data_IF_591554229123
#
_entry.id   IF_591554229123
#
_cell.length_a   1.000
_cell.length_b   1.000
_cell.length_c   1.000
_cell.angle_alpha   90.00
_cell.angle_beta   90.00
_cell.angle_gamma   90.00
#
_symmetry.space_group_name_H-M   'P 1'
#
loop_
_entity.id
_entity.type
_entity.pdbx_description
1 polymer ?
#
# COMPACT_ATOMS: atom_id res chain seq x y z
N UNK A 1 -11.10 -10.62 -6.67
CA UNK A 1 -10.49 -9.74 -6.04
C UNK A 1 -9.03 -9.31 -6.83
N UNK A 2 -8.67 -10.03 -7.55
CA UNK A 2 -7.30 -9.82 -7.93
C UNK A 2 -7.32 -8.44 -9.16
N UNK A 3 -8.55 -8.72 -10.16
CA UNK A 3 -8.78 -7.90 -11.07
C UNK A 3 -9.22 -6.33 -11.22
N UNK A 4 -9.62 -6.13 -9.43
CA UNK A 4 -9.95 -4.50 -9.18
C UNK A 4 -8.48 -4.04 -8.85
N UNK A 5 -7.49 -4.73 -9.32
CA UNK A 5 -6.07 -3.84 -9.14
C UNK A 5 -5.72 -3.72 -10.88
N UNK A 6 -6.79 -4.10 -12.09
CA UNK A 6 -5.98 -3.93 -13.37
C UNK A 6 -6.10 -3.15 -13.64
N UNK A 7 -7.05 -1.58 -13.45
CA UNK A 7 -7.56 -0.19 -13.74
C UNK A 7 -5.73 0.33 -13.49
N UNK A 8 -5.68 0.30 -12.86
CA UNK A 8 -4.08 0.89 -11.60
C UNK A 8 -2.69 0.12 -12.54
N UNK A 9 -2.33 -1.18 -12.27
CA UNK A 9 -1.68 -1.62 -13.28
C UNK A 9 -1.59 -1.32 -14.78
N UNK A 10 -2.84 -1.13 -15.43
CA UNK A 10 -2.48 -0.57 -17.08
C UNK A 10 -2.46 0.63 -16.85
N UNK A 11 -2.02 1.76 -15.84
CA UNK A 11 -1.92 3.16 -15.58
C UNK A 11 -0.26 3.08 -15.68
N UNK A 12 0.58 1.89 -15.29
CA UNK A 12 1.83 1.54 -15.24
C UNK A 12 2.63 1.78 -16.31
N UNK A 13 3.57 2.88 -16.39
CA UNK A 13 4.55 3.66 -17.39
C UNK A 13 5.00 2.38 -18.34
N UNK A 14 5.14 1.66 -18.40
CA UNK A 14 5.79 0.19 -19.16
C UNK A 14 5.37 -0.96 -18.84
N UNK A 15 5.92 -2.34 -20.11
CA UNK A 15 5.38 -3.32 -19.64
C UNK A 15 6.34 -4.08 -18.39
N UNK A 16 7.32 -3.56 -18.19
CA UNK A 16 8.44 -4.75 -17.72
C UNK A 16 7.99 -4.64 -16.27
N UNK A 17 7.40 -3.08 -15.82
CA UNK A 17 7.16 -2.84 -14.48
C UNK A 17 5.98 -3.63 -14.23
N UNK A 18 4.74 -3.75 -15.42
CA UNK A 18 3.55 -4.47 -15.09
C UNK A 18 3.55 -5.66 -14.93
N UNK A 19 4.67 -6.74 -15.50
CA UNK A 19 4.82 -7.85 -15.16
C UNK A 19 5.91 -8.20 -13.85
N UNK A 20 6.60 -7.36 -13.44
CA UNK A 20 7.15 -7.35 -12.23
C UNK A 20 5.80 -7.24 -11.07
N UNK A 21 4.74 -6.25 -11.41
CA UNK A 21 3.84 -6.41 -10.91
C UNK A 21 3.21 -7.26 -10.26
N UNK A 22 2.25 -8.12 -11.47
CA UNK A 22 1.63 -9.41 -11.53
C UNK A 22 2.48 -10.15 -10.73
N UNK A 23 3.94 -10.37 -11.27
CA UNK A 23 4.84 -11.52 -10.30
C UNK A 23 4.40 -11.10 -8.90
N UNK A 24 4.63 -10.16 -8.42
CA UNK A 24 4.46 -9.99 -6.91
C UNK A 24 3.24 -10.24 -6.41
N UNK A 25 2.02 -9.72 -7.23
CA UNK A 25 0.68 -10.27 -6.68
C UNK A 25 0.49 -11.81 -6.85
N UNK A 26 1.24 -12.55 -7.14
CA UNK A 26 0.93 -14.17 -7.21
C UNK A 26 1.42 -13.66 -5.91
N UNK A 27 3.20 -13.97 -5.32
CA UNK A 27 3.64 -14.64 -4.20
C UNK A 27 3.14 -13.51 -2.78
N UNK A 28 1.60 -12.48 -3.07
CA UNK A 28 1.30 -11.91 -1.73
C UNK A 28 0.08 -13.05 -0.52
N UNK A 29 0.68 -13.44 0.18
CA UNK A 29 -0.01 -14.38 1.16
C UNK A 29 -1.84 -14.41 0.60
N UNK A 30 -2.51 -15.42 0.65
CA UNK A 30 -3.54 -15.87 0.27
C UNK A 30 -4.87 -15.19 1.21
N UNK A 31 -4.59 -14.93 2.59
CA UNK A 31 -5.28 -14.54 3.21
C UNK A 31 -5.32 -12.32 3.23
N UNK A 32 -4.24 -12.22 2.34
CA UNK A 32 -4.24 -10.75 1.56
C UNK A 32 -6.08 -10.74 0.83
N UNK A 33 -6.45 -10.99 -0.16
CA UNK A 33 -7.29 -10.90 -0.78
C UNK A 33 -8.54 -11.59 0.01
N UNK A 34 -8.52 -12.02 1.49
CA UNK A 34 -10.16 -12.36 1.89
C UNK A 34 -10.14 -11.65 3.18
N UNK A 35 -9.05 -11.07 4.40
CA UNK A 35 -8.99 -10.39 5.09
C UNK A 35 -9.89 -8.80 5.08
N UNK A 36 -10.53 -8.09 6.51
CA UNK A 36 -10.77 -7.20 6.30
C UNK A 36 -9.66 -6.09 6.69
N UNK A 37 -9.56 -4.80 6.18
CA UNK A 37 -8.52 -3.83 6.35
C UNK A 37 -8.47 -3.73 8.11
N UNK A 38 -9.47 -3.86 8.76
CA UNK A 38 -9.20 -3.85 9.93
C UNK A 38 -9.58 -4.92 10.84
N UNK A 39 -9.16 -5.39 11.66
CA UNK A 39 -9.33 -6.44 12.46
C UNK A 39 -10.68 -5.83 13.95
N UNK A 40 -10.45 -4.78 14.08
CA UNK A 40 -11.04 -4.14 15.09
C UNK A 40 -11.98 -3.24 15.03
N UNK A 41 -12.47 -2.71 12.87
CA UNK A 41 -12.89 -2.18 12.64
C UNK A 41 -13.33 -0.73 13.20
N UNK A 42 -12.56 -0.19 14.13
CA UNK A 42 -12.53 0.92 14.78
C UNK A 42 -12.42 2.53 13.87
N UNK A 43 -11.20 2.24 12.54
CA UNK A 43 -11.30 3.11 12.35
C UNK A 43 -11.82 3.11 10.65
N UNK A 44 -11.81 2.19 10.06
CA UNK A 44 -12.07 1.63 9.08
C UNK A 44 -13.08 2.30 8.54
N UNK A 45 -14.30 2.17 7.25
CA UNK A 45 -15.39 2.96 6.32
C UNK A 45 -15.90 1.08 6.61
N UNK A 46 -17.25 1.66 6.68
CA UNK A 46 -18.09 0.00 6.77
C UNK A 46 -17.36 -1.15 5.43
N UNK A 47 -17.34 -0.28 4.32
CA UNK A 47 -16.97 -1.23 2.72
C UNK A 47 -15.72 -1.96 2.98
N UNK A 48 -14.51 -1.70 3.98
CA UNK A 48 -13.32 -1.92 4.04
C UNK A 48 -13.38 -3.20 5.45
N UNK A 49 -14.70 -3.79 5.74
CA UNK A 49 -15.10 -4.58 6.45
C UNK A 49 -15.24 -5.98 6.18
N UNK A 50 -15.35 -7.04 6.79
CA UNK A 50 -15.80 -8.10 6.21
C UNK A 50 -14.82 -8.85 4.87
N UNK A 51 -14.71 -9.72 4.16
CA UNK A 51 -13.77 -10.98 3.25
C UNK A 51 -13.79 -9.79 1.75
N UNK A 52 -12.52 -9.67 1.82
CA UNK A 52 -11.62 -9.39 0.87
C UNK A 52 -11.79 -7.31 1.50
N UNK A 53 -12.23 -7.07 2.49
CA UNK A 53 -12.14 -5.72 2.95
C UNK A 53 -10.62 -4.81 2.89
N UNK A 54 -9.39 -6.20 3.03
CA UNK A 54 -8.70 -4.85 2.57
C UNK A 54 -7.91 -5.02 1.43
N UNK A 55 -8.25 -5.63 0.09
CA UNK A 55 -8.40 -5.14 -1.24
C UNK A 55 -8.89 -4.03 -1.57
N UNK A 56 -10.01 -3.89 -1.03
CA UNK A 56 -10.89 -2.64 -1.48
C UNK A 56 -10.54 -1.27 -0.76
N UNK A 57 -9.74 -1.60 0.33
CA UNK A 57 -8.88 -0.17 1.52
C UNK A 57 -7.87 -0.06 0.19
N UNK A 58 -6.96 -1.33 0.00
CA UNK A 58 -5.85 -0.97 -1.18
C UNK A 58 -6.11 -0.30 -2.33
N UNK A 59 -7.35 -0.73 -2.66
CA UNK A 59 -7.96 0.44 -4.18
C UNK A 59 -8.15 2.04 -3.97
N UNK A 60 -8.80 1.86 -2.43
CA UNK A 60 -9.11 3.18 -2.22
C UNK A 60 -7.61 4.26 -1.79
N UNK A 61 -6.53 3.57 -0.99
CA UNK A 61 -5.51 4.49 -1.04
C UNK A 61 -4.78 4.31 -2.73
N UNK A 62 -4.61 3.53 -3.43
CA UNK A 62 -3.93 3.95 -4.74
C UNK A 62 -4.93 4.84 -4.98
N UNK A 63 -6.40 4.98 -5.29
CA UNK A 63 -6.80 6.09 -5.67
C UNK A 63 -6.85 7.51 -5.12
N UNK A 64 -6.89 7.53 -3.80
CA UNK A 64 -6.67 8.42 -2.89
C UNK A 64 -5.09 9.22 -3.29
N UNK A 65 -4.04 8.49 -3.55
CA UNK A 65 -2.60 8.46 -3.53
C UNK A 65 -2.99 9.40 -5.02
N UNK A 66 -3.14 8.44 -6.40
CA UNK A 66 -3.72 9.73 -7.56
C UNK A 66 -4.50 10.91 -7.33
N UNK A 67 -5.35 11.15 -7.00
CA UNK A 67 -5.48 12.30 -6.83
C UNK A 67 -5.00 13.46 -5.67
N UNK A 68 -4.54 13.26 -4.78
CA UNK A 68 -3.14 13.66 -3.84
C UNK A 68 -1.92 14.23 -4.66
N UNK A 69 -1.67 13.51 -5.98
CA UNK A 69 -0.61 13.76 -6.74
C UNK A 69 -0.64 14.71 -7.81
N UNK A 70 -2.38 14.59 -8.47
CA UNK A 70 -2.91 15.54 -9.57
C UNK A 70 -3.26 16.64 -8.95
N UNK A 71 -3.64 17.22 -7.79
CA UNK A 71 -3.63 17.70 -6.81
C UNK A 71 -2.87 19.23 -6.64
N UNK A 72 -1.45 17.98 -6.58
CA UNK A 72 0.14 18.98 -6.50
C UNK A 72 0.32 19.65 -7.44
N UNK A 73 0.38 18.92 -9.04
CA UNK A 73 0.83 18.91 -10.43
C UNK A 73 -0.11 18.13 -11.38
N UNK A 74 -0.46 19.16 -12.23
CA UNK A 74 -1.73 18.53 -13.64
C UNK A 74 -1.43 17.47 -14.21
N UNK A 75 -0.07 17.43 -14.04
CA UNK A 75 0.60 15.95 -15.23
C UNK A 75 1.80 15.46 -14.45
N UNK A 76 2.00 14.83 -13.61
CA UNK A 76 2.46 14.62 -12.29
C UNK A 76 3.77 13.66 -13.38
N UNK A 77 5.11 13.40 -12.90
CA UNK A 77 6.24 12.69 -13.73
C UNK A 77 5.45 10.79 -13.91
N UNK A 78 5.79 10.22 -14.69
CA UNK A 78 4.85 9.06 -14.73
C UNK A 78 5.80 8.00 -14.04
N UNK A 79 7.21 8.26 -13.76
CA UNK A 79 7.88 7.39 -12.83
C UNK A 79 7.32 7.50 -11.44
N UNK A 80 7.45 8.92 -10.56
CA UNK A 80 6.73 9.33 -9.58
C UNK A 80 5.40 8.36 -9.87
N UNK A 81 4.41 8.68 -10.39
CA UNK A 81 2.87 7.43 -10.84
C UNK A 81 3.69 6.10 -10.29
N UNK A 82 4.25 5.68 -11.13
CA UNK A 82 4.87 4.09 -11.16
C UNK A 82 4.54 4.28 -9.48
N UNK A 83 5.89 4.68 -8.84
CA UNK A 83 6.25 4.21 -7.63
C UNK A 83 5.06 4.49 -6.62
N UNK A 84 4.01 5.38 -6.68
CA UNK A 84 3.16 5.48 -5.80
C UNK A 84 2.02 4.54 -5.97
N UNK A 85 1.96 3.82 -7.11
CA UNK A 85 0.98 2.94 -7.58
C UNK A 85 1.49 1.66 -6.86
N UNK A 86 2.84 1.27 -6.77
CA UNK A 86 3.35 -0.06 -6.63
C UNK A 86 3.64 0.32 -4.79
N UNK A 87 3.91 1.51 -4.29
CA UNK A 87 3.98 1.30 -3.06
C UNK A 87 2.44 1.03 -1.99
N UNK A 88 1.37 2.08 -2.51
CA UNK A 88 0.13 1.80 -2.35
C UNK A 88 -0.35 0.31 -2.51
N UNK A 89 0.37 -0.06 -3.86
CA UNK A 89 -0.75 -1.68 -3.36
C UNK A 89 0.31 -2.61 -3.05
N UNK A 90 1.02 -2.62 -2.13
CA UNK A 90 1.58 -3.59 -1.67
C UNK A 90 2.25 -2.86 0.37
N UNK A 91 1.50 -1.33 0.52
CA UNK A 91 1.81 -1.18 1.77
C UNK A 91 1.31 -2.00 2.82
N UNK A 92 0.09 -2.70 2.59
CA UNK A 92 -0.25 -3.81 3.87
C UNK A 92 -0.58 -5.26 3.26
N UNK A 93 0.74 -5.38 2.13
CA UNK A 93 0.14 -6.83 1.80
C UNK A 93 0.87 -8.21 2.91
N UNK A 94 0.93 -7.42 3.93
CA UNK A 94 1.92 -8.62 4.88
C UNK A 94 1.03 -8.09 6.21
N UNK A 95 0.18 -7.57 6.22
CA UNK A 95 -0.77 -6.65 6.95
C UNK A 95 -0.85 -7.80 8.60
N UNK A 96 -1.06 -9.26 8.32
CA UNK A 96 -1.19 -10.15 9.33
C UNK A 96 -0.22 -10.84 9.51
N UNK A 97 1.32 -10.63 8.99
CA UNK A 97 2.30 -11.36 9.17
C UNK A 97 2.33 -12.67 7.87
N UNK A 98 3.46 -13.53 8.37
CA UNK A 98 3.86 -14.26 6.83
C UNK A 98 2.70 -15.32 6.99
N UNK A 99 2.48 -15.40 8.14
CA UNK A 99 1.56 -16.72 8.74
C UNK A 99 0.07 -16.41 8.88
N UNK A 100 -0.64 -15.61 8.84
CA UNK A 100 -1.64 -14.87 9.00
C UNK A 100 -2.29 -15.23 10.44
N UNK A 101 -1.66 -14.76 11.17
CA UNK A 101 -2.08 -14.47 13.02
C UNK A 101 -3.34 -14.03 13.01
N UNK A 102 -4.04 -14.00 12.18
CA UNK A 102 -5.70 -13.48 12.59
C UNK A 102 -5.66 -11.59 12.94
N UNK A 103 -4.54 -11.39 13.07
CA UNK A 103 -4.80 -9.87 13.42
C UNK A 103 -3.36 -9.44 12.94
N UNK A 104 -3.66 -7.85 12.76
CA UNK A 104 -2.36 -6.79 12.73
C UNK A 104 -1.18 -7.23 13.34
N UNK A 105 -0.23 -7.54 12.45
CA UNK A 105 1.54 -7.58 12.92
C UNK A 105 1.72 -6.06 13.14
N UNK A 106 2.40 -6.23 14.47
CA UNK A 106 2.93 -4.69 14.68
C UNK A 106 4.53 -4.31 13.54
N UNK A 107 5.10 -5.29 13.22
CA UNK A 107 5.92 -4.90 12.30
C UNK A 107 5.56 -5.21 10.75
N UNK A 108 4.37 -5.54 10.75
CA UNK A 108 3.98 -5.28 9.32
C UNK A 108 4.42 -4.64 8.04
N UNK A 109 4.81 -3.20 8.22
CA UNK A 109 5.66 -2.30 7.50
C UNK A 109 7.21 -2.75 7.06
N UNK A 110 7.60 -3.14 7.81
CA UNK A 110 8.91 -3.67 7.64
C UNK A 110 8.87 -5.23 6.39
N UNK A 111 7.90 -5.80 7.10
CA UNK A 111 7.78 -7.33 6.19
C UNK A 111 7.12 -6.90 4.85
N UNK A 112 6.41 -5.65 4.99
CA UNK A 112 6.16 -5.26 3.66
C UNK A 112 7.22 -4.30 2.38
N UNK A 113 8.12 -3.55 3.30
CA UNK A 113 9.69 -3.05 2.87
C UNK A 113 10.57 -4.24 2.45
N UNK A 114 10.47 -5.49 3.23
CA UNK A 114 11.24 -6.50 2.72
C UNK A 114 10.62 -7.07 1.35
N UNK A 115 9.58 -7.73 1.14
CA UNK A 115 8.37 -7.99 0.08
C UNK A 115 9.06 -7.51 -0.58
N UNK A 116 8.60 -5.75 -1.05
CA UNK A 116 8.57 -4.62 -2.25
C UNK A 116 10.00 -4.67 -2.66
N UNK A 117 11.17 -4.62 -1.67
CA UNK A 117 12.43 -4.94 -1.89
C UNK A 117 12.80 -6.04 -2.95
N UNK A 118 12.68 -6.96 -2.45
CA UNK A 118 13.05 -8.39 -2.63
C UNK A 118 12.47 -8.50 -4.12
N UNK A 119 10.86 -8.47 -4.53
CA UNK A 119 10.49 -8.61 -5.47
C UNK A 119 10.84 -7.17 -7.01
N UNK A 120 11.36 -6.24 -6.24
CA UNK A 120 11.44 -5.42 -7.28
C UNK A 120 12.97 -4.83 -7.59
N UNK A 121 13.83 -5.37 -6.70
CA UNK A 121 15.44 -4.77 -7.16
C UNK A 121 16.15 -5.47 -8.23
N UNK A 122 15.50 -6.72 -8.59
CA UNK A 122 16.19 -6.84 -10.31
C UNK A 122 15.21 -5.70 -11.32
N UNK A 123 14.29 -5.47 -11.12
CA UNK A 123 13.57 -4.31 -12.40
C UNK A 123 14.39 -2.99 -12.10
N UNK A 124 14.71 -2.45 -10.76
CA UNK A 124 15.52 -1.67 -10.66
C UNK A 124 15.80 -1.05 -9.35
N UNK A 125 16.80 -1.48 -8.74
CA UNK A 125 17.57 -1.63 -7.25
C UNK A 125 16.96 0.43 -6.90
N UNK A 126 17.07 1.29 -7.47
CA UNK A 126 16.87 2.26 -7.12
C UNK A 126 15.07 2.95 -6.20
N UNK A 127 14.38 1.92 -7.61
CA UNK A 127 12.95 2.61 -7.88
C UNK A 127 13.06 1.36 -6.11
N UNK A 128 13.08 0.09 -5.78
CA UNK A 128 12.86 -0.82 -5.33
C UNK A 128 13.59 0.21 -3.82
N UNK A 129 14.19 0.29 -3.92
CA UNK A 129 14.45 1.36 -2.43
C UNK A 129 13.65 2.22 -2.15
N UNK A 130 13.39 2.84 -2.72
CA UNK A 130 12.24 4.03 -2.59
C UNK A 130 11.47 3.88 -2.24
N UNK A 131 10.46 2.93 -3.55
CA UNK A 131 9.39 2.11 -2.75
C UNK A 131 8.67 1.60 -1.64
N UNK A 132 9.82 0.83 -1.45
CA UNK A 132 10.15 -0.09 0.06
C UNK A 132 9.86 1.02 1.27
N UNK A 133 10.94 2.01 0.76
CA UNK A 133 11.08 3.43 2.22
C UNK A 133 9.63 3.55 2.36
N UNK A 134 9.04 3.93 1.77
CA UNK A 134 7.75 4.71 1.45
C UNK A 134 6.39 3.41 1.96
N UNK A 135 6.67 2.68 1.54
CA UNK A 135 5.99 1.07 2.29
C UNK A 135 6.31 1.04 3.81
N UNK A 136 7.48 1.71 4.08
CA UNK A 136 7.65 1.50 5.59
C UNK A 136 7.27 2.55 6.39
N UNK A 137 7.64 3.29 5.77
CA UNK A 137 6.80 4.71 6.36
C UNK A 137 5.17 4.92 6.52
N UNK A 138 4.63 4.36 5.67
CA UNK A 138 3.26 4.45 5.73
C UNK A 138 2.15 4.52 6.65
N UNK A 139 2.74 4.15 8.12
CA UNK A 139 1.96 4.04 9.03
C UNK A 139 2.47 5.98 9.92
N UNK A 140 3.31 6.67 9.19
CA UNK A 140 3.63 7.64 9.70
C UNK A 140 4.01 7.69 11.59
N UNK A 141 3.28 8.29 12.25
CA UNK A 141 3.33 8.46 13.73
C UNK A 141 3.08 7.12 14.68
N UNK A 142 2.10 6.28 13.67
CA UNK A 142 1.78 5.34 14.11
C UNK A 142 2.79 3.72 13.91
N UNK A 143 3.54 3.94 13.67
CA UNK A 143 4.94 3.20 12.88
C UNK A 143 5.92 3.38 13.92
N UNK A 144 5.58 2.36 15.20
CA UNK A 144 6.35 2.22 16.21
C UNK A 144 7.36 0.97 16.80
N UNK A 145 7.69 1.18 17.22
CA UNK A 145 8.66 -0.44 18.23
C UNK A 145 7.51 -0.86 19.03
N UNK A 146 7.59 -2.20 20.05
CA UNK A 146 7.45 -2.64 21.09
C UNK A 146 7.64 -1.54 22.29
N UNK A 147 8.56 -0.64 22.27
CA UNK A 147 8.09 0.31 23.41
C UNK A 147 7.48 1.27 23.45
N UNK A 148 6.82 1.34 21.45
CA UNK A 148 6.06 2.68 21.23
C UNK A 148 6.81 4.44 21.21
N UNK A 149 8.31 3.55 20.90
CA UNK A 149 8.78 4.20 20.13
C UNK A 149 8.95 4.76 18.29
N UNK A 150 8.52 5.99 17.93
CA UNK A 150 8.15 6.22 16.75
C UNK A 150 9.61 5.92 15.73
N UNK A 151 9.24 5.22 14.94
CA UNK A 151 10.52 4.36 13.87
C UNK A 151 10.74 5.78 12.61
N UNK A 152 10.56 5.43 12.17
CA UNK A 152 10.85 6.60 11.04
C UNK A 152 9.06 7.34 10.19
N UNK A 153 9.42 8.30 9.82
CA UNK A 153 8.56 9.58 9.59
C UNK A 153 9.03 9.80 7.98
N UNK A 154 7.65 9.80 7.66
CA UNK A 154 7.26 10.13 6.19
C UNK A 154 8.68 11.62 5.71
N UNK A 155 9.36 11.54 4.93
CA UNK A 155 10.06 12.60 4.80
C UNK A 155 10.25 13.45 3.27
N UNK A 156 9.99 12.62 2.50
CA UNK A 156 10.05 13.33 0.99
C UNK A 156 8.34 12.86 0.38
N UNK A 157 8.40 13.40 -0.93
CA UNK A 157 6.74 13.65 -1.34
C UNK A 157 6.39 12.27 -1.81
N UNK A 158 7.11 11.08 -2.21
CA UNK A 158 6.33 9.90 -2.31
C UNK A 158 6.09 9.54 -0.90
N UNK A 159 6.81 9.20 0.16
CA UNK A 159 6.64 8.98 1.64
C UNK A 159 5.22 9.45 2.14
N UNK A 160 5.09 10.77 1.81
CA UNK A 160 4.38 11.37 1.86
C UNK A 160 3.01 11.52 1.60
N UNK A 161 3.25 11.42 0.67
CA UNK A 161 1.81 10.84 -0.24
C UNK A 161 0.96 9.52 -0.09
N UNK A 162 2.05 7.99 0.16
CA UNK A 162 1.88 7.31 0.67
C UNK A 162 1.05 7.11 1.97
N UNK A 163 1.80 7.81 2.67
CA UNK A 163 1.02 8.11 4.55
C UNK A 163 -0.33 8.53 4.41
N UNK A 164 -0.67 9.13 3.50
CA UNK A 164 -1.53 10.65 3.72
C UNK A 164 -2.85 9.94 2.72
N UNK A 165 -2.61 9.05 1.46
CA UNK A 165 -3.76 8.08 1.45
C UNK A 165 -4.22 6.89 1.86
N UNK A 166 -3.08 6.34 2.67
CA UNK A 166 -3.42 5.31 3.39
C UNK A 166 -4.40 6.25 4.84
N UNK A 167 -3.46 6.98 5.35
CA UNK A 167 -4.28 7.46 6.36
C UNK A 167 -6.07 8.24 6.09
N UNK A 168 -6.10 8.89 4.85
CA UNK A 168 -7.63 9.21 4.57
C UNK A 168 -8.53 7.70 4.32
N UNK A 169 -8.11 7.15 3.37
CA UNK A 169 -8.75 5.86 2.92
C UNK A 169 -8.92 5.25 4.05
N UNK A 170 -8.81 5.32 5.32
CA UNK A 170 -8.75 4.33 6.63
C UNK A 170 -9.97 5.27 7.61
N UNK A 171 -9.84 6.26 7.16
CA UNK A 171 -11.44 7.15 7.59
C UNK A 171 -13.15 6.80 7.39
N UNK A 172 -13.06 6.73 8.52
CA UNK A 172 -14.86 6.50 8.54
C UNK A 172 -16.01 6.90 7.40
N UNK A 173 -15.28 8.62 7.45
CA UNK A 173 -16.07 9.38 6.76
C UNK A 173 -16.07 8.91 5.61
N UNK A 174 -14.92 8.51 4.94
CA UNK A 174 -14.99 8.04 3.58
C UNK A 174 -15.72 7.15 2.99
N UNK A 175 -16.24 7.17 1.82
CA UNK A 175 -17.23 6.33 1.48
C UNK A 175 -16.94 6.09 -0.16
N UNK A 176 -16.34 4.73 -0.21
CA UNK A 176 -16.51 4.00 -1.60
C UNK A 176 -18.19 4.52 -2.28
N UNK A 177 -18.41 5.09 -3.53
CA UNK A 177 -19.57 4.85 -3.98
C UNK A 177 -19.27 4.19 -5.58
N UNK A 178 -19.43 3.06 -5.57
CA UNK A 178 -18.89 2.64 -6.86
C UNK A 178 -19.72 2.82 -8.03
#
# INVERSE_FOLDING_TARGET
MKKMFNPFISMLSNEELKDYVRLALDEVPKYFWEIPASSSGKYHPAHDLGVGGLVRHTVMVMQCALDLARSEEENPDPLYLDAILVACMFHDCLKNGLENGGHTVFNHPALAFEFVFKNFYDYDSCFAVEVAKAVYCHMGRWNTNQKGEILLLPHNRLEKTVHLADYIASRKYVTYMP
#
